data_IF_294069942202
#
_entry.id   IF_294069942202
#
_cell.length_a   1.000
_cell.length_b   1.000
_cell.length_c   1.000
_cell.angle_alpha   90.00
_cell.angle_beta   90.00
_cell.angle_gamma   90.00
#
_symmetry.space_group_name_H-M   'P 1'
#
loop_
_entity.id
_entity.type
_entity.pdbx_description
1 polymer ?
#
# COMPACT_ATOMS: atom_id res chain seq x y z
N UNK A 1 -1.78 -8.49 -18.29
CA UNK A 1 -1.85 -6.86 -18.12
C UNK A 1 -1.19 -6.58 -16.71
N UNK A 2 -0.28 -6.00 -16.45
CA UNK A 2 -0.52 -5.56 -15.29
C UNK A 2 -1.67 -4.61 -14.46
N UNK A 3 -1.18 -4.31 -13.10
CA UNK A 3 -1.89 -3.05 -12.59
C UNK A 3 -1.26 -1.67 -12.81
N UNK A 4 -2.34 -1.01 -13.12
CA UNK A 4 -1.86 0.32 -13.58
C UNK A 4 -2.84 1.20 -12.69
N UNK A 5 -2.03 2.32 -12.25
CA UNK A 5 -2.93 2.94 -10.92
C UNK A 5 -2.07 3.46 -9.77
N UNK A 6 -3.37 4.30 -8.90
CA UNK A 6 -2.40 4.70 -7.87
C UNK A 6 -2.88 4.05 -6.77
N UNK A 7 -1.81 4.11 -5.63
CA UNK A 7 -2.06 3.84 -4.25
C UNK A 7 -2.14 5.23 -3.62
N UNK A 8 -2.78 5.16 -2.48
CA UNK A 8 -3.29 6.05 -1.35
C UNK A 8 -2.62 5.07 -0.41
N UNK A 9 -1.90 6.16 0.88
CA UNK A 9 -1.86 5.25 2.12
C UNK A 9 -1.88 7.05 2.94
N UNK A 10 -2.83 6.44 3.77
CA UNK A 10 -3.26 7.67 4.47
C UNK A 10 -3.61 7.45 6.08
N UNK A 11 -3.88 8.32 7.19
CA UNK A 11 -5.07 7.80 8.38
C UNK A 11 -6.13 8.49 7.92
N UNK A 12 -7.14 7.13 8.13
CA UNK A 12 -8.90 7.51 8.43
C UNK A 12 -10.05 6.17 8.34
N UNK A 13 -10.88 6.52 7.96
CA UNK A 13 -11.99 5.37 7.99
C UNK A 13 -12.08 5.08 6.92
N UNK A 14 -12.68 3.93 6.47
CA UNK A 14 -13.45 3.67 5.10
C UNK A 14 -13.75 5.39 4.41
N UNK A 15 -14.72 6.05 4.96
CA UNK A 15 -14.70 7.07 4.01
C UNK A 15 -13.90 7.55 3.27
N UNK A 16 -12.84 7.34 3.96
CA UNK A 16 -11.73 7.87 3.35
C UNK A 16 -11.43 8.39 1.72
N UNK A 17 -11.44 7.06 0.86
CA UNK A 17 -11.71 6.77 -0.18
C UNK A 17 -12.29 7.44 -0.98
N UNK A 18 -13.86 7.75 -0.53
CA UNK A 18 -14.58 8.67 -1.24
C UNK A 18 -14.36 10.15 -0.81
N UNK A 19 -13.49 10.13 -0.04
CA UNK A 19 -12.87 11.61 0.27
C UNK A 19 -12.29 12.51 -1.09
N UNK A 20 -12.73 13.49 -1.41
CA UNK A 20 -12.80 14.55 -2.80
C UNK A 20 -10.57 14.84 -3.25
N UNK A 21 -9.98 14.67 -2.28
CA UNK A 21 -8.90 14.85 -2.09
C UNK A 21 -8.14 13.20 -2.42
N UNK A 22 -8.53 12.28 -1.95
CA UNK A 22 -8.16 10.68 -2.02
C UNK A 22 -8.61 10.30 -4.00
N UNK A 23 -9.85 10.64 -3.73
CA UNK A 23 -10.39 10.48 -5.55
C UNK A 23 -9.86 11.44 -6.45
N UNK A 24 -9.01 12.37 -6.22
CA UNK A 24 -8.61 13.28 -7.25
C UNK A 24 -7.44 11.81 -8.05
N UNK A 25 -6.84 11.13 -6.79
CA UNK A 25 -5.64 10.34 -7.93
C UNK A 25 -6.38 9.14 -8.92
N UNK A 26 -7.62 9.18 -8.82
CA UNK A 26 -8.75 8.31 -9.47
C UNK A 26 -9.71 8.12 -10.52
N UNK A 27 -10.19 6.78 -10.68
CA UNK A 27 -11.18 7.35 -11.70
C UNK A 27 -12.41 6.34 -10.81
N UNK A 28 -11.76 5.74 -9.85
CA UNK A 28 -12.45 4.75 -8.97
C UNK A 28 -11.63 3.92 -7.83
N UNK A 29 -12.26 3.57 -6.89
CA UNK A 29 -11.40 2.66 -6.08
C UNK A 29 -11.71 1.11 -6.69
N UNK A 30 -10.16 0.68 -7.00
CA UNK A 30 -10.25 -0.68 -7.19
C UNK A 30 -10.49 -1.38 -5.76
N UNK A 31 -10.01 -1.33 -4.61
CA UNK A 31 -9.73 -1.42 -3.48
C UNK A 31 -9.51 -0.79 -2.40
N UNK A 32 -9.79 -1.54 -1.36
CA UNK A 32 -9.58 -0.41 0.02
C UNK A 32 -8.92 -1.01 1.37
N UNK A 33 -7.91 -1.44 1.29
CA UNK A 33 -7.28 -2.25 2.43
C UNK A 33 -7.17 -1.92 4.10
N UNK A 34 -7.98 -1.93 4.84
CA UNK A 34 -7.03 -1.31 6.52
C UNK A 34 -5.98 -1.64 7.03
N UNK A 35 -5.06 -0.92 7.91
CA UNK A 35 -4.09 -0.94 8.49
C UNK A 35 -4.07 -0.19 9.61
N UNK A 36 -4.76 -1.29 10.63
CA UNK A 36 -5.08 -0.51 11.93
C UNK A 36 -5.84 0.79 11.89
N UNK A 37 -5.50 2.01 12.09
CA UNK A 37 -6.16 3.52 11.67
C UNK A 37 -5.67 4.01 10.59
N UNK A 38 -4.83 3.27 9.67
CA UNK A 38 -4.39 3.66 8.00
C UNK A 38 -5.61 2.61 7.67
N UNK A 39 -5.26 3.66 6.31
CA UNK A 39 -5.74 2.58 4.82
C UNK A 39 -4.86 2.40 3.53
N UNK A 40 -4.58 1.55 2.60
CA UNK A 40 -3.67 1.79 1.58
C UNK A 40 -5.15 1.46 0.53
N UNK A 41 -5.34 2.36 -0.44
CA UNK A 41 -6.44 2.72 -0.89
C UNK A 41 -5.94 2.64 -2.80
N UNK A 42 -6.20 1.52 -3.33
CA UNK A 42 -5.97 1.25 -4.87
C UNK A 42 -7.20 1.67 -5.40
N UNK A 43 -6.55 2.54 -6.66
CA UNK A 43 -7.45 3.39 -7.68
C UNK A 43 -7.03 2.86 -9.24
N UNK A 44 -8.41 2.92 -9.61
CA UNK A 44 -8.14 2.78 -11.61
C UNK A 44 -6.83 4.16 -11.86
N UNK A 45 -5.96 3.92 -12.48
CA UNK A 45 -5.66 5.18 -13.10
C UNK A 45 -6.81 6.37 -13.65
N UNK A 46 -6.09 7.67 -13.64
CA UNK A 46 -6.52 8.40 -14.31
C UNK A 46 -5.46 9.70 -14.82
N UNK A 47 -5.18 10.00 -15.48
CA UNK A 47 -4.54 11.30 -15.68
C UNK A 47 -5.14 12.56 -15.05
N UNK A 48 -4.48 13.03 -14.47
CA UNK A 48 -4.15 14.51 -13.63
C UNK A 48 -3.20 14.75 -12.42
N UNK A 49 -3.09 15.93 -12.50
CA UNK A 49 -2.72 16.54 -10.78
C UNK A 49 -2.96 16.82 -9.50
N UNK A 50 -3.02 15.33 -9.02
CA UNK A 50 -3.37 14.97 -7.84
C UNK A 50 -1.89 14.85 -7.40
N UNK A 51 -2.95 15.72 -5.46
CA UNK A 51 -1.35 16.35 -4.87
C UNK A 51 -1.39 15.50 -3.51
N UNK A 52 -0.81 15.24 -3.26
CA UNK A 52 -0.64 14.30 -1.97
C UNK A 52 -0.66 15.55 -0.80
N UNK A 53 -0.78 16.52 -0.93
CA UNK A 53 -0.47 17.48 0.09
C UNK A 53 -2.40 17.79 0.13
N UNK A 54 -2.83 17.62 -0.59
CA UNK A 54 -4.18 18.20 -0.49
C UNK A 54 -4.97 16.75 0.51
N UNK A 55 -4.41 15.18 0.50
CA UNK A 55 -4.54 14.45 1.46
C UNK A 55 -3.89 14.45 2.86
N UNK A 56 -2.78 15.15 2.91
CA UNK A 56 -2.22 15.57 4.08
C UNK A 56 -3.27 16.63 5.40
N UNK A 57 -3.41 17.58 4.18
CA UNK A 57 -4.26 18.66 4.76
C UNK A 57 -5.77 18.00 5.28
N UNK A 58 -6.68 16.95 4.03
CA UNK A 58 -7.69 16.34 4.62
C UNK A 58 -8.17 15.93 5.74
N UNK A 59 -6.32 15.25 6.12
CA UNK A 59 -6.59 14.33 7.29
C UNK A 59 -5.62 14.83 8.28
N UNK A 60 -5.23 15.61 8.11
CA UNK A 60 -4.15 16.45 9.64
C UNK A 60 -3.01 15.35 9.97
N UNK A 61 -2.70 14.33 8.78
CA UNK A 61 -1.81 13.26 9.25
C UNK A 61 -0.78 13.17 8.05
N UNK A 62 0.49 12.77 8.07
CA UNK A 62 1.41 11.80 7.49
C UNK A 62 0.56 11.04 6.03
N UNK A 63 0.45 11.12 4.89
CA UNK A 63 0.13 10.31 3.83
C UNK A 63 1.27 10.53 2.72
N UNK A 64 1.23 8.89 2.05
CA UNK A 64 1.98 8.65 0.44
C UNK A 64 1.06 8.32 -0.42
N UNK A 65 1.35 8.57 -1.84
CA UNK A 65 1.38 7.99 -3.08
C UNK A 65 1.95 7.43 -3.82
N UNK A 66 1.60 6.23 -4.64
CA UNK A 66 2.38 6.22 -5.24
C UNK A 66 1.31 5.61 -6.96
N UNK A 67 2.19 5.96 -7.51
CA UNK A 67 2.10 5.67 -9.50
C UNK A 67 2.53 4.43 -9.70
N UNK A 68 1.92 3.34 -9.88
CA UNK A 68 2.14 1.94 -10.43
C UNK A 68 1.83 2.28 -11.61
N UNK A 69 2.94 1.48 -12.41
CA UNK A 69 3.26 1.36 -13.74
C UNK A 69 3.68 -0.01 -13.85
N UNK A 70 2.77 -1.05 -15.31
CA UNK A 70 3.04 -1.88 -15.42
C UNK A 70 3.12 -3.12 -14.43
N UNK A 71 2.86 -2.96 -13.34
CA UNK A 71 2.92 -3.95 -11.84
C UNK A 71 4.08 -3.75 -11.08
N UNK A 72 5.09 -3.41 -11.91
CA UNK A 72 6.75 -3.17 -11.01
C UNK A 72 7.52 -2.39 -11.15
N UNK A 73 6.98 -1.33 -11.54
CA UNK A 73 7.59 -0.11 -10.88
C UNK A 73 6.50 1.00 -10.53
N UNK A 74 7.29 1.64 -9.72
CA UNK A 74 6.27 2.78 -8.91
C UNK A 74 7.23 4.29 -8.66
N UNK A 75 6.32 5.20 -9.11
CA UNK A 75 7.07 6.62 -8.61
C UNK A 75 6.16 6.89 -7.52
N UNK A 76 7.01 6.83 -5.87
CA UNK A 76 6.74 7.34 -4.83
C UNK A 76 6.79 8.85 -4.65
N UNK A 77 5.27 9.40 -4.30
CA UNK A 77 5.51 10.72 -2.90
C UNK A 77 4.84 11.10 -1.71
N UNK A 78 5.63 11.51 -1.01
CA UNK A 78 5.01 11.80 0.56
C UNK A 78 4.94 12.88 1.00
N UNK A 79 3.99 13.14 1.93
CA UNK A 79 4.49 14.65 2.38
C UNK A 79 3.33 14.20 3.76
N UNK A 80 3.59 15.52 5.14
CA UNK A 80 3.60 15.74 6.47
C UNK A 80 3.07 17.12 6.52
N UNK A 81 2.37 16.98 7.49
CA UNK A 81 1.43 18.45 8.23
C UNK A 81 2.50 18.93 8.28
N UNK A 82 3.74 19.02 8.70
CA UNK A 82 5.32 19.81 8.81
C UNK A 82 5.97 20.73 7.48
N UNK A 83 5.24 20.00 6.51
CA UNK A 83 5.76 20.30 4.98
C UNK A 83 6.95 19.34 4.49
N UNK A 84 7.20 18.48 5.41
CA UNK A 84 8.43 17.51 4.89
C UNK A 84 7.47 16.91 3.93
N UNK A 85 8.43 16.80 2.61
CA UNK A 85 8.13 16.20 1.18
C UNK A 85 9.47 14.82 1.08
N UNK A 86 8.82 13.97 0.60
CA UNK A 86 10.37 12.91 -0.26
C UNK A 86 9.32 12.59 -1.16
N UNK A 87 10.53 12.02 -2.52
CA UNK A 87 9.74 11.31 -3.51
C UNK A 87 10.90 10.28 -3.54
N UNK A 88 10.05 8.73 -4.10
CA UNK A 88 10.78 7.96 -4.30
C UNK A 88 10.63 7.04 -5.33
N UNK A 89 11.82 6.19 -6.23
CA UNK A 89 11.29 5.06 -7.17
C UNK A 89 11.79 3.68 -6.58
N UNK A 90 10.70 3.07 -7.29
CA UNK A 90 10.50 1.32 -7.26
C UNK A 90 10.71 0.70 -7.88
N UNK A 91 11.67 -0.28 -8.18
CA UNK A 91 12.50 -0.85 -9.21
C UNK A 91 12.98 0.01 -10.15
N UNK A 92 14.11 0.81 -9.51
CA UNK A 92 15.00 2.12 -10.24
C UNK A 92 15.31 1.52 -12.02
N UNK A 93 15.65 0.51 -12.20
CA UNK A 93 15.95 -0.07 -13.32
C UNK A 93 15.22 0.07 -14.39
N UNK A 94 13.65 -0.50 -14.34
CA UNK A 94 12.16 -0.38 -14.82
C UNK A 94 12.17 1.11 -15.08
N UNK A 95 12.03 1.95 -14.14
CA UNK A 95 11.72 3.34 -14.19
C UNK A 95 12.91 3.79 -15.40
N UNK A 96 14.12 3.74 -15.03
CA UNK A 96 15.63 4.52 -15.69
C UNK A 96 15.18 3.65 -17.20
N UNK A 97 14.34 2.19 -17.52
CA UNK A 97 14.57 2.01 -19.14
C UNK A 97 13.20 1.89 -19.78
N UNK A 98 11.95 2.40 -19.05
CA UNK A 98 10.95 2.16 -19.56
C UNK A 98 9.88 3.71 -19.47
N UNK A 99 10.72 4.45 -18.10
CA UNK A 99 9.86 5.77 -17.91
C UNK A 99 11.21 6.90 -17.65
N UNK A 100 11.85 6.82 -18.48
CA UNK A 100 13.14 7.89 -17.89
C UNK A 100 13.08 9.51 -17.87
N UNK A 101 12.11 9.85 -17.91
CA UNK A 101 10.90 10.89 -18.03
C UNK A 101 10.15 11.67 -16.84
N UNK A 102 10.08 10.16 -16.35
CA UNK A 102 9.62 9.88 -14.90
C UNK A 102 9.99 10.22 -13.91
N UNK A 103 11.06 10.44 -13.90
CA UNK A 103 11.98 10.37 -12.95
C UNK A 103 12.32 12.13 -12.62
N UNK A 104 12.50 13.14 -11.53
CA UNK A 104 12.54 13.67 -11.29
C UNK A 104 14.60 13.91 -11.37
N UNK A 105 14.99 14.91 -11.90
CA UNK A 105 16.19 15.46 -12.82
C UNK A 105 17.48 15.29 -11.33
N UNK A 106 16.97 15.55 -10.52
CA UNK A 106 17.77 15.22 -8.93
C UNK A 106 17.45 14.43 -8.01
N UNK A 107 16.60 13.38 -8.47
CA UNK A 107 16.22 12.09 -7.78
C UNK A 107 17.76 11.48 -7.16
N UNK A 108 17.89 10.79 -5.79
CA UNK A 108 18.56 10.40 -4.95
C UNK A 108 18.18 9.25 -4.47
N UNK A 109 18.45 8.15 -3.85
CA UNK A 109 18.01 7.30 -3.08
C UNK A 109 17.89 7.61 -1.99
N UNK A 110 19.30 8.20 -1.27
CA UNK A 110 19.66 8.46 0.14
C UNK A 110 18.57 9.53 0.58
N UNK A 111 18.23 10.56 -0.33
CA UNK A 111 16.84 11.53 0.08
C UNK A 111 15.63 10.99 0.30
N UNK A 112 15.39 10.03 -0.36
CA UNK A 112 14.19 8.93 -0.14
C UNK A 112 14.38 8.80 0.97
N UNK A 113 15.26 7.59 1.24
CA UNK A 113 15.50 7.09 2.57
C UNK A 113 15.62 8.12 3.85
N UNK A 114 16.21 9.37 4.01
CA UNK A 114 16.17 9.63 4.62
C UNK A 114 14.79 10.48 4.92
N UNK A 115 14.15 10.96 4.23
CA UNK A 115 13.02 11.56 3.47
C UNK A 115 11.58 10.26 4.63
N UNK A 116 11.87 9.08 3.88
CA UNK A 116 11.14 8.22 4.79
C UNK A 116 11.18 8.00 6.26
N UNK A 117 12.04 7.92 6.70
CA UNK A 117 12.51 7.72 7.88
C UNK A 117 11.94 8.95 8.76
N UNK A 118 12.11 9.91 8.52
CA UNK A 118 11.70 11.33 8.75
C UNK A 118 9.74 11.15 8.83
N UNK A 119 9.49 10.88 7.72
CA UNK A 119 7.91 11.17 7.30
C UNK A 119 7.65 9.74 8.47
N UNK A 120 8.04 8.66 8.89
CA UNK A 120 7.99 7.92 9.80
C UNK A 120 7.42 8.24 11.43
N UNK A 121 8.62 9.29 11.56
CA UNK A 121 8.76 9.83 12.66
C UNK A 121 7.62 10.66 12.70
N UNK A 122 7.40 11.29 11.90
CA UNK A 122 5.89 12.67 12.02
C UNK A 122 4.78 11.75 12.15
N UNK A 123 4.87 10.69 11.28
CA UNK A 123 3.27 9.49 11.66
C UNK A 123 3.39 8.84 12.64
N UNK A 124 4.32 9.13 14.27
CA UNK A 124 4.53 8.08 15.29
C UNK A 124 4.61 6.73 15.09
N UNK A 125 5.46 6.42 14.06
CA UNK A 125 6.02 5.28 13.76
C UNK A 125 7.09 5.27 13.62
N UNK A 126 7.47 3.68 14.08
CA UNK A 126 9.36 3.42 14.17
C UNK A 126 9.83 3.03 12.49
N UNK A 127 10.87 3.49 12.12
CA UNK A 127 11.44 3.40 11.29
C UNK A 127 12.63 2.13 11.36
N UNK A 128 12.39 1.53 10.10
CA UNK A 128 13.53 0.60 10.44
C UNK A 128 14.63 0.64 9.33
N UNK A 129 15.25 1.77 9.37
CA UNK A 129 16.49 2.22 7.91
C UNK A 129 17.04 1.50 6.72
N UNK A 130 17.06 0.19 7.22
CA UNK A 130 18.17 -0.89 6.85
C UNK A 130 16.39 -1.15 5.66
N UNK A 131 15.59 -1.53 6.17
CA UNK A 131 14.51 -2.30 5.50
C UNK A 131 13.92 -1.11 4.79
N UNK A 132 13.72 0.23 4.62
CA UNK A 132 13.60 1.57 4.04
C UNK A 132 14.71 1.15 2.83
N UNK A 133 16.09 1.88 3.06
CA UNK A 133 16.99 1.24 1.91
C UNK A 133 16.71 -0.29 0.88
N UNK A 134 16.20 -1.54 1.61
CA UNK A 134 16.15 -1.84 0.73
C UNK A 134 14.97 -2.31 0.13
N UNK A 135 13.91 -1.40 0.74
CA UNK A 135 12.57 -1.44 0.06
C UNK A 135 12.70 -0.37 -1.27
N UNK A 136 13.52 0.50 -1.59
CA UNK A 136 13.63 1.11 -2.52
C UNK A 136 15.15 0.66 -3.47
N UNK A 137 15.92 0.22 -2.71
CA UNK A 137 16.76 -0.52 -3.63
C UNK A 137 16.91 -1.52 -4.22
N UNK A 138 15.88 -2.89 -3.90
CA UNK A 138 15.60 -3.55 -4.79
C UNK A 138 13.84 -3.96 -4.05
N UNK A 139 13.18 -3.89 -2.69
CA UNK A 139 12.05 -4.09 -2.58
C UNK A 139 10.87 -3.40 -3.70
N UNK A 140 9.69 -3.80 -2.81
CA UNK A 140 8.61 -2.97 -3.64
C UNK A 140 7.65 -2.48 -2.01
N UNK A 141 6.51 -2.02 -2.51
CA UNK A 141 6.04 -0.75 -1.57
C UNK A 141 5.47 -1.72 -0.13
N UNK A 142 5.29 -2.74 -0.33
CA UNK A 142 5.09 -3.45 1.08
C UNK A 142 6.52 -3.81 1.89
N UNK A 143 7.37 -3.72 1.17
CA UNK A 143 8.73 -3.84 2.36
C UNK A 143 8.58 -2.35 2.83
N UNK A 144 8.69 -1.17 1.72
CA UNK A 144 8.26 0.23 2.49
C UNK A 144 7.30 0.20 3.27
N UNK A 145 6.33 -0.25 3.35
CA UNK A 145 5.57 -0.43 4.87
C UNK A 145 5.74 -0.77 5.83
N UNK A 146 6.07 -1.93 5.51
CA UNK A 146 6.40 -2.86 7.02
C UNK A 146 7.75 -2.04 7.59
N UNK A 147 8.88 -1.17 6.12
CA UNK A 147 10.28 -0.66 6.76
C UNK A 147 9.53 0.90 7.84
N UNK A 148 8.53 1.46 7.06
CA UNK A 148 8.03 2.81 8.03
C UNK A 148 7.39 2.48 9.13
N UNK A 149 7.16 0.70 9.49
CA UNK A 149 6.34 0.90 10.44
C UNK A 149 4.74 0.85 10.77
N UNK A 150 4.48 1.11 9.45
CA UNK A 150 3.02 0.80 9.55
C UNK A 150 2.10 -0.82 9.77
N UNK A 151 1.51 -0.70 10.14
CA UNK A 151 0.54 -2.82 10.30
C UNK A 151 0.56 -2.71 9.22
N UNK A 152 0.74 -3.78 9.32
CA UNK A 152 -0.11 -4.79 8.63
C UNK A 152 -1.56 -5.08 8.24
N UNK A 153 -2.17 -5.53 6.53
CA UNK A 153 -3.51 -5.57 6.40
C UNK A 153 -4.60 -6.41 7.53
N UNK A 154 -5.35 -5.99 7.61
CA UNK A 154 -6.44 -6.63 8.74
C UNK A 154 -7.21 -7.53 7.60
N UNK A 155 -7.37 -8.37 7.14
CA UNK A 155 -8.70 -8.83 6.25
C UNK A 155 -9.45 -9.12 7.86
N UNK A 156 -10.43 -8.76 7.33
CA UNK A 156 -11.56 -8.73 8.33
C UNK A 156 -12.06 -10.07 7.62
N UNK A 157 -11.76 -11.62 8.77
CA UNK A 157 -12.30 -12.76 8.46
C UNK A 157 -13.95 -12.26 8.35
N UNK A 158 -14.76 -12.50 7.46
CA UNK A 158 -16.16 -12.85 7.02
C UNK A 158 -16.54 -13.76 8.36
N UNK A 159 -17.49 -13.46 9.13
CA UNK A 159 -17.78 -14.13 10.18
C UNK A 159 -18.85 -15.48 9.19
N UNK A 160 -17.81 -16.45 9.36
CA UNK A 160 -18.44 -17.65 8.92
C UNK A 160 -19.74 -18.13 9.48
N UNK A 161 -20.44 -18.17 8.58
CA UNK A 161 -21.62 -19.00 9.26
C UNK A 161 -21.33 -19.83 9.93
N UNK A 162 -21.35 -20.29 11.07
CA UNK A 162 -21.12 -21.71 12.23
C UNK A 162 -22.51 -22.40 11.57
N UNK A 163 -22.39 -22.82 10.33
CA UNK A 163 -23.00 -24.08 10.62
C UNK A 163 -22.28 -24.67 11.13
N UNK A 164 -23.00 -25.58 12.63
CA UNK A 164 -23.37 -26.53 13.13
C UNK A 164 -23.34 -27.81 12.48
N UNK A 165 -21.92 -28.14 11.55
CA UNK A 165 -21.80 -29.80 11.34
C UNK A 165 -21.75 -30.56 12.34
N UNK A 166 -23.41 -31.15 12.69
CA UNK A 166 -23.92 -32.15 13.83
C UNK A 166 -22.56 -33.18 12.97
N UNK A 167 -21.65 -33.55 13.31
CA UNK A 167 -20.81 -35.34 13.30
C UNK A 167 -22.16 -36.00 13.72
N UNK A 168 -22.50 -36.43 12.96
CA UNK A 168 -23.45 -38.09 12.88
C UNK A 168 -22.54 -38.82 13.68
N UNK A 169 -22.56 -39.31 14.35
CA UNK A 169 -21.94 -41.01 14.30
C UNK A 169 -22.73 -42.05 14.17
N UNK A 170 -21.71 -42.21 12.83
CA UNK A 170 -21.92 -43.85 12.29
C UNK A 170 -21.21 -44.06 12.07
N UNK A 171 -20.99 -45.44 12.07
CA UNK A 171 -19.77 -46.83 12.68
C UNK A 171 -19.67 -47.16 10.47
N UNK A 172 -18.72 -47.06 10.20
CA UNK A 172 -17.72 -48.19 9.48
C UNK A 172 -16.84 -47.80 8.93
N UNK A 173 -15.29 -48.55 9.05
CA UNK A 173 -14.18 -49.24 8.58
C UNK A 173 -14.46 -48.34 6.64
N UNK A 174 -12.95 -47.51 6.88
CA UNK A 174 -11.90 -47.43 5.57
C UNK A 174 -11.24 -46.20 5.61
N UNK A 175 -9.86 -46.28 5.94
CA UNK A 175 -9.29 -45.53 5.05
C UNK A 175 -8.72 -43.87 5.11
N UNK A 176 -8.17 -43.45 5.97
CA UNK A 176 -7.41 -41.80 6.64
C UNK A 176 -7.38 -41.16 4.81
N UNK A 177 -7.64 -39.82 4.69
CA UNK A 177 -7.41 -39.26 4.06
C UNK A 177 -7.45 -38.06 4.64
N UNK A 178 -6.14 -37.60 4.76
CA UNK A 178 -6.06 -36.04 5.36
C UNK A 178 -7.20 -34.71 4.69
N UNK A 179 -7.67 -34.04 5.12
CA UNK A 179 -8.62 -32.70 5.11
C UNK A 179 -7.20 -31.66 4.59
N UNK A 180 -7.15 -31.84 3.59
CA UNK A 180 -6.76 -30.56 2.82
C UNK A 180 -7.77 -29.63 2.35
N UNK A 181 -8.12 -28.54 3.02
CA UNK A 181 -8.42 -27.65 1.82
C UNK A 181 -7.44 -26.48 1.57
N UNK A 182 -7.35 -26.65 0.07
CA UNK A 182 -6.63 -25.50 -0.53
C UNK A 182 -8.04 -24.56 -0.82
N UNK A 183 -8.10 -23.42 -0.55
CA UNK A 183 -8.72 -22.66 -0.99
C UNK A 183 -8.30 -21.38 -2.09
N UNK A 184 -8.22 -21.53 -3.59
CA UNK A 184 -8.17 -21.01 -4.41
C UNK A 184 -9.00 -19.53 -4.59
N UNK A 185 -8.83 -18.72 -4.40
CA UNK A 185 -10.11 -17.26 -4.77
C UNK A 185 -9.34 -16.84 -6.25
N UNK A 186 -10.41 -16.79 -6.85
CA UNK A 186 -10.00 -16.05 -8.00
C UNK A 186 -10.20 -14.73 -8.25
#
# INVERSE_FOLDING_TARGET
MGYWGYIVVAKGDHKLAEHPAVAAFGNGVLDDYPRGSWREIWMYSRPGDADITAVVAATGAPAMAFYVMAEDCAIGEAATPSGLRWDGVFTEECILSDYPDALPTDYRREHAVAGAVAWAAEAGLAADPTGIEHAFARGWLHHLYDAVGLPGVSYRLSPSVSGTAACGTSNSRRTNTRCRQYWVVI
#
